data_IF_835152403771
#
_entry.id   IF_835152403771
#
_cell.length_a   1.000
_cell.length_b   1.000
_cell.length_c   1.000
_cell.angle_alpha   90.00
_cell.angle_beta   90.00
_cell.angle_gamma   90.00
#
_symmetry.space_group_name_H-M   'P 1'
#
loop_
_entity.id
_entity.type
_entity.pdbx_description
1 polymer ?
#
# COMPACT_ATOMS: atom_id res chain seq x y z
N UNK A 1 -14.54 39.42 26.03
CA UNK A 1 -14.78 39.59 27.58
C UNK A 1 -15.26 38.10 28.38
N UNK A 2 -15.93 37.55 27.60
CA UNK A 2 -16.40 36.25 28.14
C UNK A 2 -16.09 34.89 27.84
N UNK A 3 -14.92 35.17 27.00
CA UNK A 3 -13.93 34.08 26.81
C UNK A 3 -12.92 33.83 27.56
N UNK A 4 -12.51 34.86 28.09
CA UNK A 4 -11.06 34.92 29.50
C UNK A 4 -12.07 34.74 30.43
N UNK A 5 -13.40 35.08 30.54
CA UNK A 5 -13.99 34.98 32.10
C UNK A 5 -13.87 33.39 32.02
N UNK A 6 -14.67 32.23 30.84
CA UNK A 6 -14.94 31.03 30.53
C UNK A 6 -13.42 30.28 31.03
N UNK A 7 -12.21 30.98 30.70
CA UNK A 7 -10.95 30.74 30.19
C UNK A 7 -10.28 29.97 32.27
N UNK A 8 -10.63 31.34 32.64
CA UNK A 8 -10.12 31.86 33.69
C UNK A 8 -11.20 30.99 34.76
N UNK A 9 -12.63 30.73 34.38
CA UNK A 9 -12.85 29.70 35.73
C UNK A 9 -12.73 28.57 35.20
N UNK A 10 -12.25 27.75 33.43
CA UNK A 10 -12.03 26.67 33.56
C UNK A 10 -10.81 26.21 34.32
N UNK A 11 -9.57 27.37 34.28
CA UNK A 11 -7.94 27.00 35.13
C UNK A 11 -8.49 26.39 36.71
N UNK A 12 -9.44 27.56 37.25
CA UNK A 12 -9.61 27.59 38.13
C UNK A 12 -10.16 26.03 38.88
N UNK A 13 -11.07 25.20 38.32
CA UNK A 13 -11.88 24.35 38.32
C UNK A 13 -10.49 22.96 38.01
N UNK A 14 -9.56 23.04 37.19
CA UNK A 14 -8.37 22.73 36.84
C UNK A 14 -7.20 22.71 38.09
N UNK A 15 -7.65 23.81 39.15
CA UNK A 15 -6.71 24.03 39.91
C UNK A 15 -4.85 24.65 39.07
N UNK A 16 -5.51 25.11 38.30
CA UNK A 16 -4.48 25.69 37.26
C UNK A 16 -4.18 27.32 37.47
N UNK A 17 -4.53 28.23 38.57
CA UNK A 17 -5.07 29.41 38.92
C UNK A 17 -3.72 30.05 39.35
N UNK A 18 -3.39 31.26 39.52
CA UNK A 18 -2.38 31.85 40.46
C UNK A 18 -2.46 32.55 41.56
N UNK A 19 -2.05 32.85 42.24
CA UNK A 19 -2.33 33.39 43.61
C UNK A 19 -2.56 35.25 42.75
N UNK A 20 -2.56 35.29 42.12
CA UNK A 20 -3.01 37.16 41.07
C UNK A 20 -4.47 36.64 40.58
N UNK A 21 -4.48 35.65 39.68
CA UNK A 21 -5.68 35.20 39.05
C UNK A 21 -6.76 34.76 40.20
N UNK A 22 -6.28 34.10 41.32
CA UNK A 22 -6.86 33.82 42.51
C UNK A 22 -8.10 34.97 42.94
N UNK A 23 -7.56 36.13 43.38
CA UNK A 23 -7.68 37.72 43.79
C UNK A 23 -8.68 38.15 42.77
N UNK A 24 -8.40 37.80 41.33
CA UNK A 24 -9.27 38.53 40.20
C UNK A 24 -10.47 37.11 39.99
N UNK A 25 -10.66 36.87 40.20
CA UNK A 25 -11.79 35.91 40.80
C UNK A 25 -12.61 35.94 41.92
N UNK A 26 -12.00 36.44 43.06
CA UNK A 26 -12.83 36.74 44.00
C UNK A 26 -13.14 38.16 43.92
N UNK A 27 -12.63 39.35 43.70
CA UNK A 27 -13.03 40.71 43.10
C UNK A 27 -14.37 40.24 42.68
N UNK A 28 -13.99 39.42 40.75
CA UNK A 28 -15.12 38.93 39.61
C UNK A 28 -16.17 38.66 40.45
N UNK A 29 -16.43 37.67 41.70
CA UNK A 29 -17.41 37.15 42.40
C UNK A 29 -18.40 38.00 43.25
N UNK A 30 -17.55 39.10 43.84
CA UNK A 30 -18.45 40.09 43.95
C UNK A 30 -19.02 41.13 43.35
N UNK A 31 -18.72 41.53 42.00
CA UNK A 31 -18.81 42.60 41.42
C UNK A 31 -19.38 42.52 40.26
N UNK A 32 -19.51 41.32 39.37
CA UNK A 32 -20.27 40.78 38.61
C UNK A 32 -21.34 39.53 39.08
N UNK A 33 -22.55 39.38 39.14
CA UNK A 33 -23.08 38.66 39.15
C UNK A 33 -23.26 37.65 37.64
N UNK A 34 -23.12 38.31 36.75
CA UNK A 34 -23.14 37.08 35.58
C UNK A 34 -21.94 36.22 35.98
N UNK A 35 -20.89 36.68 35.72
CA UNK A 35 -19.46 36.03 36.23
C UNK A 35 -19.98 34.90 37.18
N UNK A 36 -20.42 35.22 38.59
CA UNK A 36 -20.58 34.37 39.48
C UNK A 36 -21.45 33.20 39.42
N UNK A 37 -23.03 33.40 38.29
CA UNK A 37 -23.49 32.27 37.80
C UNK A 37 -23.41 31.46 37.37
N UNK A 38 -22.59 32.12 36.13
CA UNK A 38 -21.35 30.84 35.36
C UNK A 38 -20.58 30.38 36.03
N UNK A 39 -19.67 30.77 37.18
CA UNK A 39 -18.74 30.01 37.81
C UNK A 39 -19.56 29.13 38.81
N UNK A 40 -20.75 29.20 39.38
CA UNK A 40 -21.19 27.93 40.08
C UNK A 40 -21.69 27.33 39.47
N UNK A 41 -22.34 27.85 37.95
CA UNK A 41 -22.55 26.87 37.22
C UNK A 41 -21.76 25.45 36.75
N UNK A 42 -20.31 25.86 36.45
CA UNK A 42 -19.46 25.21 36.32
C UNK A 42 -19.10 24.48 37.14
N UNK A 43 -18.81 24.96 38.39
CA UNK A 43 -18.32 24.08 39.22
C UNK A 43 -19.47 23.14 39.93
N UNK A 44 -20.87 23.25 39.93
CA UNK A 44 -21.66 22.55 39.88
C UNK A 44 -22.20 21.27 38.95
N UNK A 45 -21.59 21.18 37.76
CA UNK A 45 -21.31 20.42 36.69
C UNK A 45 -20.22 19.52 36.90
N UNK A 46 -19.35 20.67 37.20
CA UNK A 46 -17.88 19.51 37.34
C UNK A 46 -17.82 18.77 38.91
N UNK A 47 -18.34 19.48 39.84
CA UNK A 47 -19.07 18.45 41.10
C UNK A 47 -19.67 16.84 40.73
N UNK A 48 -21.06 17.47 39.91
CA UNK A 48 -21.85 15.79 39.30
C UNK A 48 -21.05 15.07 37.99
N UNK A 49 -20.22 15.74 37.49
CA UNK A 49 -19.30 14.55 36.68
C UNK A 49 -18.31 13.82 37.42
N UNK A 50 -18.04 13.96 38.26
CA UNK A 50 -17.40 12.85 39.50
C UNK A 50 -18.28 12.14 40.08
N UNK A 51 -19.34 12.44 39.76
CA UNK A 51 -20.38 11.40 40.85
C UNK A 51 -21.51 10.20 39.55
N UNK A 52 -20.82 10.95 38.57
CA UNK A 52 -21.39 10.13 37.59
C UNK A 52 -20.94 8.12 37.19
N UNK A 53 -21.85 7.54 36.91
CA UNK A 53 -21.08 5.62 37.25
C UNK A 53 -20.43 5.56 36.50
N UNK A 54 -19.06 5.22 36.86
CA UNK A 54 -18.36 4.94 35.91
C UNK A 54 -18.95 3.08 35.65
N UNK A 55 -19.05 2.89 33.63
CA UNK A 55 -19.20 1.56 33.28
C UNK A 55 -18.47 0.94 33.05
N UNK A 56 -18.25 -0.49 33.38
CA UNK A 56 -17.29 -1.42 32.45
C UNK A 56 -17.55 -1.20 31.31
N UNK A 57 -16.59 -1.36 30.58
CA UNK A 57 -16.72 -1.69 28.93
C UNK A 57 -17.34 -3.39 29.05
N UNK A 58 -18.39 -3.80 28.04
CA UNK A 58 -18.43 -5.32 27.76
C UNK A 58 -17.03 -6.04 27.56
N UNK A 59 -17.00 -7.37 28.32
CA UNK A 59 -16.10 -8.16 28.19
C UNK A 59 -15.77 -8.27 26.42
N UNK A 60 -16.68 -8.16 25.40
CA UNK A 60 -16.38 -8.10 24.23
C UNK A 60 -15.70 -7.34 23.56
N UNK A 61 -15.52 -5.84 23.79
CA UNK A 61 -15.13 -4.87 23.46
C UNK A 61 -14.32 -4.97 22.51
N UNK A 62 -12.67 -5.27 23.35
CA UNK A 62 -11.45 -5.69 22.86
C UNK A 62 -11.42 -7.04 21.64
N UNK A 63 -12.36 -8.22 21.59
CA UNK A 63 -12.86 -8.82 20.22
C UNK A 63 -12.97 -8.30 19.19
N UNK A 64 -13.94 -7.27 19.71
CA UNK A 64 -14.89 -6.79 18.46
C UNK A 64 -13.78 -4.98 17.99
N UNK A 65 -13.22 -4.87 18.31
CA UNK A 65 -11.90 -3.92 18.01
C UNK A 65 -11.00 -4.80 16.77
N UNK A 66 -10.67 -5.76 18.19
CA UNK A 66 -9.58 -6.24 17.21
C UNK A 66 -10.40 -7.23 15.87
N UNK A 67 -10.97 -7.63 15.80
CA UNK A 67 -11.90 -8.64 14.44
C UNK A 67 -11.58 -7.48 13.76
N UNK A 68 -12.43 -5.77 14.26
CA UNK A 68 -12.25 -4.96 13.00
C UNK A 68 -11.10 -4.49 12.45
N UNK A 69 -10.40 -4.20 13.08
CA UNK A 69 -8.12 -4.21 12.96
C UNK A 69 -8.55 -5.29 11.86
N UNK A 70 -8.11 -6.45 12.36
CA UNK A 70 -7.90 -7.51 11.63
C UNK A 70 -8.89 -8.00 10.55
N UNK A 71 -9.95 -7.72 10.21
CA UNK A 71 -10.41 -7.64 9.05
C UNK A 71 -10.00 -6.81 7.86
N UNK A 72 -9.49 -5.99 8.44
CA UNK A 72 -8.69 -4.62 7.00
C UNK A 72 -7.70 -5.13 7.29
N UNK A 73 -6.81 -5.59 8.30
CA UNK A 73 -5.24 -6.03 8.25
C UNK A 73 -5.17 -7.17 6.55
N UNK A 74 -5.85 -7.76 7.35
CA UNK A 74 -6.41 -8.82 5.95
C UNK A 74 -6.15 -8.15 4.44
N UNK A 75 -5.41 -7.50 4.22
CA UNK A 75 -5.24 -7.42 2.95
C UNK A 75 -4.57 -8.92 2.33
N UNK A 76 -5.68 -9.83 1.93
CA UNK A 76 -5.48 -11.01 1.86
C UNK A 76 -3.63 -11.04 1.39
N UNK A 77 -3.09 -12.22 1.40
CA UNK A 77 -1.51 -12.33 0.41
C UNK A 77 -2.66 -13.05 -0.85
N UNK A 78 -3.05 -12.32 -1.70
CA UNK A 78 -3.54 -13.04 -2.74
C UNK A 78 -1.90 -13.87 -3.33
N UNK A 79 -2.47 -15.10 -3.04
CA UNK A 79 -1.13 -16.17 -3.81
C UNK A 79 -1.32 -15.54 -5.02
N UNK A 80 -0.02 -15.04 -5.49
CA UNK A 80 0.38 -14.58 -6.89
C UNK A 80 0.26 -15.47 -7.75
N UNK A 81 -1.03 -15.94 -8.31
CA UNK A 81 -1.02 -17.09 -9.20
C UNK A 81 -0.33 -16.51 -10.65
N UNK A 82 -0.04 -15.24 -10.75
CA UNK A 82 0.30 -14.69 -11.95
C UNK A 82 2.24 -15.31 -11.63
N UNK A 83 2.65 -15.46 -10.23
CA UNK A 83 4.04 -15.28 -10.54
C UNK A 83 4.27 -17.17 -10.52
N UNK A 84 3.56 -18.18 -10.46
CA UNK A 84 2.83 -19.40 -10.80
C UNK A 84 2.80 -19.18 -12.27
N UNK A 85 2.31 -19.00 -13.01
CA UNK A 85 1.76 -18.99 -13.90
C UNK A 85 3.06 -18.95 -15.03
N UNK A 86 3.73 -17.09 -14.62
CA UNK A 86 5.12 -17.01 -15.36
C UNK A 86 6.05 -17.86 -15.57
N UNK A 87 6.31 -18.74 -14.62
CA UNK A 87 7.32 -20.12 -13.75
C UNK A 87 7.08 -20.94 -14.79
N UNK A 88 6.01 -21.14 -14.61
CA UNK A 88 5.47 -22.53 -15.40
C UNK A 88 5.41 -22.23 -16.80
N UNK A 89 5.04 -21.14 -17.45
CA UNK A 89 5.36 -20.89 -18.78
C UNK A 89 6.82 -20.70 -19.39
N UNK A 90 7.66 -19.85 -18.82
CA UNK A 90 8.90 -20.26 -18.98
C UNK A 90 9.51 -21.71 -19.22
N UNK A 91 9.15 -22.54 -17.93
CA UNK A 91 9.46 -23.84 -18.00
C UNK A 91 9.18 -24.44 -19.13
N UNK A 92 7.75 -24.18 -19.20
CA UNK A 92 7.05 -24.99 -20.58
C UNK A 92 7.99 -24.57 -22.02
N UNK A 93 8.41 -23.36 -22.38
CA UNK A 93 8.43 -23.09 -23.21
C UNK A 93 9.87 -23.44 -23.40
N UNK A 94 10.81 -23.41 -22.40
CA UNK A 94 12.39 -24.50 -22.32
C UNK A 94 11.95 -25.66 -23.00
N UNK A 95 11.19 -26.66 -22.13
CA UNK A 95 10.97 -28.00 -22.94
C UNK A 95 10.01 -28.57 -24.17
N UNK A 96 9.75 -27.27 -24.49
CA UNK A 96 9.06 -27.57 -26.01
C UNK A 96 10.43 -27.23 -26.94
N UNK A 97 10.86 -26.15 -26.47
CA UNK A 97 12.26 -25.78 -27.48
C UNK A 97 13.74 -26.70 -27.29
N UNK A 98 13.89 -27.45 -26.52
CA UNK A 98 14.22 -28.61 -26.52
C UNK A 98 13.98 -30.00 -26.69
N UNK A 99 12.56 -29.93 -26.98
CA UNK A 99 11.92 -30.95 -27.34
C UNK A 99 12.08 -30.79 -28.95
N UNK A 100 11.34 -29.59 -28.99
CA UNK A 100 11.76 -29.38 -30.69
C UNK A 100 13.11 -29.41 -31.24
N UNK A 101 13.95 -28.73 -30.69
CA UNK A 101 15.56 -28.76 -31.00
C UNK A 101 15.81 -30.24 -31.38
N UNK A 102 15.87 -30.99 -30.54
CA UNK A 102 15.86 -32.61 -30.47
C UNK A 102 15.18 -33.40 -31.26
N UNK A 103 14.12 -33.29 -31.43
CA UNK A 103 13.17 -33.88 -32.30
C UNK A 103 13.74 -33.55 -34.00
N UNK A 104 14.28 -31.86 -34.42
CA UNK A 104 14.88 -31.72 -35.79
C UNK A 104 16.17 -32.28 -35.73
N UNK A 105 16.97 -32.78 -34.72
CA UNK A 105 18.37 -33.45 -34.71
C UNK A 105 18.22 -34.71 -35.14
N UNK A 106 17.12 -35.43 -34.35
CA UNK A 106 16.71 -36.48 -34.75
C UNK A 106 16.66 -36.90 -35.86
N UNK A 107 15.63 -35.79 -36.68
CA UNK A 107 15.71 -36.15 -38.08
C UNK A 107 17.09 -36.06 -38.99
N UNK A 108 17.74 -35.73 -38.58
CA UNK A 108 18.86 -35.34 -39.45
C UNK A 108 20.02 -37.23 -39.30
N UNK A 109 19.84 -37.91 -40.54
CA UNK A 109 21.15 -38.70 -40.67
C UNK A 109 22.21 -37.80 -40.13
N UNK A 110 22.65 -37.75 -39.29
CA UNK A 110 23.90 -37.89 -39.09
C UNK A 110 24.99 -39.13 -39.01
N UNK A 111 24.68 -39.32 -40.78
CA UNK A 111 26.09 -40.40 -41.18
C UNK A 111 25.67 -40.39 -42.36
N UNK A 112 26.04 -39.63 -43.66
CA UNK A 112 26.88 -39.86 -44.74
C UNK A 112 26.35 -38.89 -46.24
N UNK A 113 27.61 -38.09 -46.10
CA UNK A 113 28.03 -37.41 -46.99
C UNK A 113 27.33 -35.76 -47.08
N UNK A 114 27.99 -34.90 -46.39
CA UNK A 114 28.47 -34.00 -47.49
C UNK A 114 29.28 -33.06 -47.15
N UNK A 115 29.93 -31.77 -47.84
CA UNK A 115 30.92 -30.99 -47.64
C UNK A 115 30.43 -29.96 -46.26
N UNK A 116 31.30 -29.23 -45.81
CA UNK A 116 31.52 -28.33 -45.02
C UNK A 116 30.52 -27.82 -43.59
N UNK A 117 30.42 -28.62 -42.29
CA UNK A 117 29.88 -28.09 -41.59
C UNK A 117 28.78 -26.91 -41.08
N UNK A 118 29.89 -25.73 -41.71
CA UNK A 118 29.41 -24.30 -41.87
C UNK A 118 27.95 -24.23 -43.29
N UNK A 119 28.21 -25.16 -44.10
CA UNK A 119 26.98 -25.11 -44.80
C UNK A 119 25.60 -26.18 -44.80
N UNK A 120 26.11 -26.87 -43.69
CA UNK A 120 24.90 -27.66 -42.71
C UNK A 120 24.15 -27.22 -41.80
N UNK A 121 25.08 -26.17 -41.38
CA UNK A 121 24.46 -25.53 -39.90
C UNK A 121 23.48 -24.33 -40.39
N UNK A 122 24.11 -23.84 -41.58
CA UNK A 122 23.70 -22.43 -42.60
C UNK A 122 22.09 -23.43 -43.24
N UNK A 123 21.81 -24.28 -43.61
CA UNK A 123 20.63 -25.04 -44.03
C UNK A 123 19.48 -25.63 -43.31
N UNK A 124 20.21 -25.32 -42.03
CA UNK A 124 18.46 -25.24 -40.93
C UNK A 124 18.86 -24.76 -39.99
N UNK A 125 19.91 -23.55 -40.19
CA UNK A 125 19.49 -22.54 -39.48
C UNK A 125 19.15 -21.43 -40.11
N UNK A 126 19.06 -21.05 -41.26
CA UNK A 126 18.04 -20.44 -42.55
C UNK A 126 16.90 -20.21 -42.33
N UNK A 127 16.27 -21.59 -42.42
CA UNK A 127 14.97 -21.40 -42.45
C UNK A 127 13.92 -20.97 -41.13
N UNK A 128 14.72 -21.57 -40.16
CA UNK A 128 14.48 -21.35 -38.79
C UNK A 128 14.67 -19.57 -38.37
N UNK A 129 15.66 -18.85 -38.80
CA UNK A 129 15.48 -17.42 -38.85
C UNK A 129 14.84 -16.69 -40.02
N UNK A 130 14.57 -17.39 -40.93
CA UNK A 130 13.58 -16.81 -42.18
C UNK A 130 11.69 -16.75 -41.38
N UNK A 131 11.76 -18.11 -40.45
CA UNK A 131 10.31 -18.35 -40.26
C UNK A 131 10.00 -17.17 -38.84
N UNK A 132 11.31 -17.16 -38.23
CA UNK A 132 11.10 -16.37 -36.55
C UNK A 132 11.15 -14.35 -37.87
N UNK A 133 11.81 -14.43 -38.39
CA UNK A 133 11.74 -13.22 -39.33
C UNK A 133 10.06 -12.80 -39.75
N UNK A 134 9.82 -13.43 -40.17
CA UNK A 134 8.38 -14.36 -41.00
C UNK A 134 7.43 -13.74 -39.41
N UNK A 135 7.68 -14.12 -38.14
CA UNK A 135 6.77 -13.37 -37.28
C UNK A 135 7.04 -12.28 -36.70
N UNK A 136 8.19 -12.04 -36.45
CA UNK A 136 8.12 -10.86 -36.01
C UNK A 136 8.43 -9.65 -36.91
N UNK A 137 8.56 -10.03 -38.19
CA UNK A 137 7.52 -8.95 -38.88
C UNK A 137 6.14 -8.88 -39.36
N UNK A 138 5.56 -9.83 -39.09
CA UNK A 138 4.20 -9.87 -39.34
C UNK A 138 3.64 -8.44 -38.39
N UNK A 139 2.54 -7.81 -38.76
CA UNK A 139 1.49 -7.01 -38.17
C UNK A 139 1.13 -7.06 -36.78
N UNK A 140 0.39 -8.55 -36.18
CA UNK A 140 0.18 -8.90 -35.29
C UNK A 140 1.05 -8.97 -34.40
N UNK A 141 2.24 -9.53 -34.51
CA UNK A 141 3.85 -9.24 -33.60
C UNK A 141 3.95 -7.97 -33.44
N UNK A 142 3.82 -7.55 -34.39
CA UNK A 142 4.17 -5.43 -33.83
C UNK A 142 3.02 -4.52 -32.90
N UNK A 143 1.79 -5.53 -33.42
CA UNK A 143 1.18 -4.59 -32.42
C UNK A 143 1.08 -5.15 -31.02
N UNK A 144 1.02 -6.35 -30.88
CA UNK A 144 1.26 -6.91 -29.48
C UNK A 144 2.27 -6.35 -28.65
N UNK A 145 3.59 -6.47 -29.07
CA UNK A 145 4.68 -5.98 -29.04
C UNK A 145 5.16 -4.09 -28.68
N UNK A 146 3.87 -3.79 -29.12
CA UNK A 146 3.98 -2.19 -28.72
C UNK A 146 2.75 -2.09 -27.45
N UNK A 147 2.10 -3.09 -27.69
CA UNK A 147 1.18 -3.03 -26.33
C UNK A 147 1.61 -3.53 -24.80
N UNK A 148 2.49 -4.89 -25.27
CA UNK A 148 3.74 -5.29 -24.11
C UNK A 148 4.55 -4.39 -23.52
N UNK A 149 5.15 -3.24 -24.73
CA UNK A 149 6.35 -2.30 -24.44
C UNK A 149 5.50 -1.10 -23.69
N UNK A 150 4.46 -0.53 -23.82
CA UNK A 150 3.49 0.01 -22.98
C UNK A 150 2.53 -0.19 -21.84
N UNK A 151 2.29 -1.66 -21.52
CA UNK A 151 2.20 -2.19 -20.75
C UNK A 151 3.79 -2.21 -19.30
N UNK A 152 4.78 -2.40 -19.87
CA UNK A 152 5.92 -2.41 -19.19
C UNK A 152 6.91 -0.79 -18.87
N UNK A 153 6.48 -0.18 -19.77
CA UNK A 153 6.74 1.23 -19.47
C UNK A 153 5.66 1.56 -18.42
N UNK A 154 4.63 1.58 -18.56
CA UNK A 154 3.40 2.16 -17.29
C UNK A 154 3.51 1.23 -15.66
N UNK A 155 4.46 -0.33 -16.14
CA UNK A 155 4.60 -0.72 -14.85
C UNK A 155 5.87 0.05 -14.29
N UNK A 156 6.86 0.26 -15.52
CA UNK A 156 7.96 1.06 -14.54
C UNK A 156 7.97 1.86 -14.15
N UNK A 157 6.97 2.95 -14.44
CA UNK A 157 6.55 4.56 -13.88
C UNK A 157 5.98 4.31 -13.00
N UNK A 158 4.81 3.40 -12.56
CA UNK A 158 4.64 3.07 -11.35
C UNK A 158 5.37 2.59 -9.90
N UNK A 159 6.25 1.99 -10.79
CA UNK A 159 7.12 1.13 -9.61
C UNK A 159 8.20 2.37 -8.92
N UNK A 160 8.59 3.11 -9.75
CA UNK A 160 9.60 4.07 -9.47
C UNK A 160 8.72 5.13 -8.91
N UNK A 161 7.82 5.47 -9.10
CA UNK A 161 6.94 6.20 -8.35
C UNK A 161 6.53 5.95 -7.14
N UNK A 162 6.14 4.61 -6.78
CA UNK A 162 5.89 3.85 -5.55
C UNK A 162 7.08 4.02 -5.06
N UNK A 163 8.56 3.33 -5.65
CA UNK A 163 9.93 3.63 -4.67
C UNK A 163 10.10 5.13 -3.49
N UNK A 164 9.55 5.97 -5.06
CA UNK A 164 10.25 7.55 -4.53
C UNK A 164 9.30 8.24 -3.46
N UNK A 165 7.70 7.81 -3.17
CA UNK A 165 6.57 7.94 -2.48
C UNK A 165 6.90 7.13 -1.03
N UNK A 166 7.77 5.95 -1.49
CA UNK A 166 8.26 5.29 0.03
C UNK A 166 9.55 6.11 0.75
N UNK A 167 10.19 6.45 -0.11
CA UNK A 167 11.74 7.57 0.22
C UNK A 167 11.32 9.00 0.66
N UNK A 168 10.24 8.99 0.13
CA UNK A 168 9.64 10.55 1.22
C UNK A 168 8.63 10.75 2.34
N UNK A 169 8.31 9.31 2.40
CA UNK A 169 7.78 9.23 3.64
C UNK A 169 8.66 8.53 4.50
N UNK A 170 9.53 7.81 4.40
CA UNK A 170 10.67 7.11 5.52
C UNK A 170 11.79 8.45 5.67
N UNK A 171 11.45 9.67 4.77
CA UNK A 171 12.42 11.11 5.47
C UNK A 171 11.47 11.77 6.26
N UNK A 172 10.31 11.49 6.57
CA UNK A 172 9.34 12.51 7.56
C UNK A 172 9.21 11.72 8.75
N UNK A 173 9.49 10.67 8.91
CA UNK A 173 10.01 9.84 10.33
C UNK A 173 11.36 10.11 10.79
#
# INVERSE_FOLDING_TARGET
MKAKYDDLINRFIDNEVTTNELNEIDNLLLENEEFKVNFKTHKYVHENLYDLPIYSAPETVTENIMSKILSKITVKYKKSYFFRVIVTSILLMIITSLFLFFSYLGKLDFVQQTSNPVEVVSNYTKPFFIYMYKIFASEVFRTVSGIAGFVILLSFYFTFNSFKNFKDKLKQF
#
